data_IF_041826673761
#
_entry.id   IF_041826673761
#
_cell.length_a   1.000
_cell.length_b   1.000
_cell.length_c   1.000
_cell.angle_alpha   90.00
_cell.angle_beta   90.00
_cell.angle_gamma   90.00
#
_symmetry.space_group_name_H-M   'P 1'
#
loop_
_entity.id
_entity.type
_entity.pdbx_description
1 polymer ?
#
# COMPACT_ATOMS: atom_id res chain seq x y z
N UNK A 1 8.00 2.49 -25.28
CA UNK A 1 8.84 2.14 -24.59
C UNK A 1 9.89 3.90 -23.86
N UNK A 2 9.35 3.86 -22.96
CA UNK A 2 9.89 5.05 -22.92
C UNK A 2 11.24 5.25 -22.50
N UNK A 3 12.09 6.23 -22.48
CA UNK A 3 13.38 6.15 -22.20
C UNK A 3 13.57 6.34 -20.90
N UNK A 4 13.20 5.98 -19.74
CA UNK A 4 13.04 5.97 -18.55
C UNK A 4 14.65 5.55 -18.16
N UNK A 5 15.13 6.72 -17.65
CA UNK A 5 16.36 6.40 -16.99
C UNK A 5 16.35 6.44 -15.36
N UNK A 6 17.39 5.04 -14.95
CA UNK A 6 16.79 5.42 -13.36
C UNK A 6 17.84 6.56 -12.71
N UNK A 7 17.49 7.09 -12.04
CA UNK A 7 18.33 7.67 -11.01
C UNK A 7 18.22 8.07 -9.69
N UNK A 8 19.21 8.48 -8.84
CA UNK A 8 19.19 8.24 -7.46
C UNK A 8 18.03 9.22 -7.00
N UNK A 9 17.76 9.47 -5.92
CA UNK A 9 16.72 10.76 -4.98
C UNK A 9 17.55 11.30 -4.25
N UNK A 10 18.16 11.82 -5.04
CA UNK A 10 19.58 13.14 -3.92
C UNK A 10 18.50 14.10 -3.31
N UNK A 11 17.47 14.60 -3.86
CA UNK A 11 16.73 15.53 -3.28
C UNK A 11 15.26 15.21 -2.42
N UNK A 12 15.23 13.86 -2.29
CA UNK A 12 14.21 13.27 -1.48
C UNK A 12 12.67 13.47 -2.58
N UNK A 13 12.88 13.61 -4.07
CA UNK A 13 11.74 14.24 -4.48
C UNK A 13 11.09 13.27 -4.85
N UNK A 14 11.30 12.02 -5.43
CA UNK A 14 10.41 10.92 -5.69
C UNK A 14 10.13 9.78 -4.54
N UNK A 15 10.89 9.99 -2.96
CA UNK A 15 10.22 9.94 -2.11
C UNK A 15 8.57 10.39 -1.53
N UNK A 16 9.01 11.92 -1.50
CA UNK A 16 8.15 12.72 -0.84
C UNK A 16 7.01 13.12 -1.93
N UNK A 17 7.04 12.80 -3.30
CA UNK A 17 6.04 12.50 -4.22
C UNK A 17 5.16 11.58 -3.91
N UNK A 18 5.77 10.28 -3.90
CA UNK A 18 5.01 9.08 -3.50
C UNK A 18 4.40 9.07 -2.03
N UNK A 19 5.63 9.37 -1.17
CA UNK A 19 4.21 9.60 0.13
C UNK A 19 3.23 10.08 -0.03
N UNK A 20 3.17 11.47 -0.97
CA UNK A 20 2.04 12.52 -0.80
C UNK A 20 0.96 11.49 -1.69
N UNK A 21 1.11 11.06 -2.35
CA UNK A 21 0.22 10.14 -3.33
C UNK A 21 -0.46 9.08 -2.30
N UNK A 22 0.14 8.52 -1.65
CA UNK A 22 0.11 7.11 -1.02
C UNK A 22 -1.42 7.97 -0.10
N UNK A 23 -1.00 9.14 1.06
CA UNK A 23 -1.18 9.94 1.84
C UNK A 23 -2.65 10.27 1.48
N UNK A 24 -2.78 10.91 0.05
CA UNK A 24 -4.00 11.38 -0.66
C UNK A 24 -5.00 10.31 -0.68
N UNK A 25 -4.36 9.03 -1.27
CA UNK A 25 -5.18 8.09 -1.89
C UNK A 25 -5.93 7.41 -0.43
N UNK A 26 -5.35 7.35 0.43
CA UNK A 26 -5.43 6.92 2.02
C UNK A 26 -6.86 8.17 2.55
N UNK A 27 -6.63 9.16 2.45
CA UNK A 27 -7.57 10.14 3.18
C UNK A 27 -8.50 10.73 2.02
N UNK A 28 -8.85 10.37 0.93
CA UNK A 28 -9.46 9.97 -0.29
C UNK A 28 -10.35 8.97 0.26
N UNK A 29 -10.16 7.77 0.72
CA UNK A 29 -11.01 6.48 0.97
C UNK A 29 -11.57 6.91 2.48
N UNK A 30 -10.98 7.76 3.57
CA UNK A 30 -11.22 7.96 4.78
C UNK A 30 -12.74 8.84 4.82
N UNK A 31 -12.51 9.49 3.48
CA UNK A 31 -13.90 10.62 2.90
C UNK A 31 -15.10 10.44 2.30
N UNK A 32 -14.91 8.84 1.72
CA UNK A 32 -15.53 8.36 0.43
C UNK A 32 -16.23 6.91 1.35
N UNK A 33 -16.70 6.25 0.29
CA UNK A 33 -17.04 4.74 0.70
C UNK A 33 -16.09 3.39 1.04
N UNK A 34 -14.68 4.42 1.54
CA UNK A 34 -13.83 3.19 2.54
C UNK A 34 -13.65 2.12 1.49
N UNK A 35 -13.18 2.13 0.34
CA UNK A 35 -12.25 0.97 -0.72
C UNK A 35 -10.75 0.85 -0.29
N UNK A 36 -10.70 -0.73 -0.24
CA UNK A 36 -9.40 -0.90 0.31
C UNK A 36 -8.38 -0.10 -0.54
N UNK A 37 -7.37 0.17 -0.29
CA UNK A 37 -5.92 0.68 -0.53
C UNK A 37 -5.56 -0.16 -0.74
N UNK A 38 -4.60 -0.37 -1.76
CA UNK A 38 -3.80 -1.78 -2.08
C UNK A 38 -2.38 -0.63 -3.07
N UNK A 39 -1.46 -1.25 -1.68
CA UNK A 39 -0.23 -0.70 -2.68
C UNK A 39 0.91 -1.68 -3.26
N UNK A 40 1.06 -1.85 -3.83
CA UNK A 40 1.89 -2.72 -4.90
C UNK A 40 3.05 -2.02 -5.63
N UNK A 41 4.74 -3.14 -4.85
CA UNK A 41 5.26 -2.54 -5.15
C UNK A 41 6.60 -3.59 -5.96
N UNK A 42 7.30 -3.04 -6.26
CA UNK A 42 8.69 -4.34 -6.98
C UNK A 42 9.50 -4.53 -6.10
N UNK A 43 10.42 -5.06 -5.87
CA UNK A 43 11.69 -5.76 -4.83
C UNK A 43 12.65 -4.85 -5.36
N UNK A 44 12.82 -4.64 -6.64
CA UNK A 44 14.36 -3.94 -6.86
C UNK A 44 14.25 -2.37 -6.06
N UNK A 45 15.33 -1.70 -5.69
CA UNK A 45 15.60 -0.42 -4.75
C UNK A 45 15.47 0.62 -5.81
N UNK A 46 14.59 0.55 -6.53
CA UNK A 46 14.30 1.87 -7.58
C UNK A 46 14.70 3.51 -7.03
N UNK A 47 15.34 3.90 -7.87
CA UNK A 47 15.94 5.29 -7.57
C UNK A 47 16.74 5.40 -6.44
N UNK A 48 17.06 4.89 -6.09
CA UNK A 48 17.53 4.71 -4.43
C UNK A 48 17.22 4.25 -3.32
N UNK A 49 15.73 3.74 -3.42
CA UNK A 49 15.27 2.73 -2.77
C UNK A 49 14.04 4.32 -2.44
N UNK A 50 13.83 5.19 -2.70
CA UNK A 50 13.05 5.67 -2.73
C UNK A 50 11.31 5.84 -2.30
N UNK A 51 10.65 4.95 -3.18
CA UNK A 51 9.54 4.52 -2.79
C UNK A 51 9.41 3.47 -1.93
N UNK A 52 10.62 2.62 -1.45
CA UNK A 52 10.40 1.75 -0.09
C UNK A 52 10.32 2.77 0.91
N UNK A 53 11.10 3.65 1.09
CA UNK A 53 11.28 4.79 2.24
C UNK A 53 9.69 5.26 2.56
N UNK A 54 9.20 5.55 1.12
CA UNK A 54 8.28 5.92 1.22
C UNK A 54 6.74 5.80 1.67
N UNK A 55 6.87 4.20 1.49
CA UNK A 55 6.35 2.65 2.25
C UNK A 55 5.72 2.80 3.57
N UNK A 56 7.42 3.00 4.31
CA UNK A 56 8.08 2.80 5.44
C UNK A 56 6.55 3.59 6.31
N UNK A 57 7.20 5.09 5.57
CA UNK A 57 6.85 6.38 5.95
C UNK A 57 5.51 6.42 6.50
N UNK A 58 4.89 6.17 5.33
CA UNK A 58 3.30 6.17 5.40
C UNK A 58 2.61 5.01 6.08
N UNK A 59 3.00 3.82 6.22
CA UNK A 59 2.86 2.69 7.26
C UNK A 59 3.02 2.82 8.68
N UNK A 60 4.43 3.86 8.87
CA UNK A 60 3.93 4.37 10.09
C UNK A 60 3.03 5.09 10.46
N UNK A 61 2.73 5.67 9.80
CA UNK A 61 1.56 6.98 9.93
C UNK A 61 0.44 6.65 9.80
N UNK A 62 -0.33 5.82 9.09
CA UNK A 62 -1.40 4.77 8.52
C UNK A 62 -2.03 4.18 9.84
N UNK A 63 -0.99 2.77 9.94
CA UNK A 63 -1.41 1.70 10.39
C UNK A 63 -1.86 2.10 11.85
N UNK A 64 -1.02 2.95 12.55
CA UNK A 64 -1.33 3.04 14.24
C UNK A 64 -2.91 3.69 14.38
N UNK A 65 -3.08 4.39 13.30
CA UNK A 65 -4.72 5.42 13.09
C UNK A 65 -6.01 3.92 13.65
N UNK A 66 -6.76 4.38 14.67
CA UNK A 66 -7.84 3.82 15.30
C UNK A 66 -8.56 3.31 14.12
N UNK A 67 -9.01 3.80 13.35
CA UNK A 67 -9.55 3.76 12.30
C UNK A 67 -9.32 3.26 10.87
N UNK A 68 -7.80 2.57 10.99
CA UNK A 68 -7.09 2.05 9.26
C UNK A 68 -6.88 0.93 10.33
N UNK A 69 -6.41 -0.21 9.23
CA UNK A 69 -6.64 -1.49 9.71
C UNK A 69 -5.67 -2.27 7.90
N UNK A 70 -4.00 -2.07 8.65
CA UNK A 70 -3.31 -2.51 7.16
C UNK A 70 -3.28 -4.47 7.93
N UNK A 71 -3.46 -5.00 6.79
CA UNK A 71 -3.58 -6.11 6.84
C UNK A 71 -3.07 -6.93 5.16
N UNK A 72 -2.68 -8.26 5.34
CA UNK A 72 -2.71 -9.15 4.03
C UNK A 72 -3.83 -8.78 2.59
N UNK A 73 -3.78 -9.07 1.94
CA UNK A 73 -4.53 -9.11 1.05
C UNK A 73 -5.60 -10.81 1.92
N UNK A 74 -4.98 -12.06 1.99
CA UNK A 74 -6.03 -13.10 2.35
C UNK A 74 -6.61 -12.65 4.02
N UNK A 75 -6.04 -11.86 5.03
CA UNK A 75 -7.12 -11.58 5.75
C UNK A 75 -7.67 -10.31 5.56
N UNK A 76 -7.70 -9.77 4.49
CA UNK A 76 -8.72 -8.62 4.10
C UNK A 76 -9.91 -9.91 3.66
N UNK A 77 -9.73 -10.62 2.56
CA UNK A 77 -10.86 -11.42 2.37
C UNK A 77 -11.22 -12.46 3.57
N UNK A 78 -10.62 -12.81 4.45
CA UNK A 78 -11.02 -13.57 5.58
C UNK A 78 -12.07 -12.93 6.34
N UNK A 79 -12.04 -11.52 6.50
CA UNK A 79 -12.96 -10.63 7.18
C UNK A 79 -13.84 -9.88 6.18
N UNK A 80 -13.85 -9.88 5.25
CA UNK A 80 -15.35 -9.10 4.46
C UNK A 80 -15.78 -10.08 3.54
N UNK A 81 -15.26 -11.46 3.05
CA UNK A 81 -15.90 -12.78 2.54
C UNK A 81 -17.57 -13.07 2.45
N UNK A 82 -17.89 -12.83 4.04
CA UNK A 82 -19.39 -12.68 4.46
C UNK A 82 -20.02 -13.88 5.02
N UNK A 83 -18.52 -14.47 5.29
CA UNK A 83 -18.70 -15.86 5.73
C UNK A 83 -18.84 -16.97 5.32
N UNK A 84 -18.15 -17.14 3.93
CA UNK A 84 -17.85 -18.27 3.38
C UNK A 84 -16.21 -18.61 3.99
N UNK A 85 -15.95 -19.81 4.65
CA UNK A 85 -14.93 -20.46 4.60
C UNK A 85 -13.97 -20.36 3.32
N UNK A 86 -12.60 -20.62 3.41
CA UNK A 86 -11.86 -20.60 2.30
C UNK A 86 -11.98 -22.14 1.88
N UNK A 87 -12.43 -22.60 0.38
CA UNK A 87 -12.64 -23.71 -0.08
C UNK A 87 -11.74 -25.18 0.00
N UNK A 88 -10.60 -24.89 0.71
CA UNK A 88 -9.57 -25.59 1.16
C UNK A 88 -10.50 -26.71 2.34
N UNK A 89 -11.12 -26.30 3.19
CA UNK A 89 -12.58 -27.19 3.68
C UNK A 89 -13.31 -28.31 2.91
N UNK A 90 -13.34 -28.04 2.20
CA UNK A 90 -14.19 -28.80 1.43
C UNK A 90 -14.12 -30.14 0.38
N UNK A 91 -12.59 -30.85 0.95
CA UNK A 91 -12.27 -32.11 0.82
C UNK A 91 -11.40 -33.03 1.68
N UNK A 92 -12.25 -33.70 2.29
CA UNK A 92 -11.98 -34.66 3.43
C UNK A 92 -12.97 -35.13 4.52
#
# INVERSE_FOLDING_TARGET
HTDAQEREDHDGAFEQRTYRAFHNALETQMKTDRQPLELGFHFTMMNGGAYWRALERFAAEACVRPDVACVTYSDYLARTSGGNPPRDKLGG
#
